data_IF_227238322369
#
_entry.id   IF_227238322369
#
_cell.length_a   1.000
_cell.length_b   1.000
_cell.length_c   1.000
_cell.angle_alpha   90.00
_cell.angle_beta   90.00
_cell.angle_gamma   90.00
#
_symmetry.space_group_name_H-M   'P 1'
#
loop_
_entity.id
_entity.type
_entity.pdbx_description
1 polymer ?
#
# COMPACT_ATOMS: atom_id res chain seq x y z
N UNK A 1 3.20 31.90 5.76
CA UNK A 1 3.00 30.89 4.66
C UNK A 1 3.13 29.99 5.58
N UNK A 2 1.81 29.13 5.08
CA UNK A 2 1.93 27.97 5.65
C UNK A 2 1.70 26.82 4.47
N UNK A 3 2.63 25.21 5.08
CA UNK A 3 2.85 24.66 4.02
C UNK A 3 1.51 24.11 4.12
N UNK A 4 1.14 23.68 2.84
CA UNK A 4 0.04 22.75 2.53
C UNK A 4 0.30 21.26 3.47
N UNK A 5 -0.58 21.10 4.40
CA UNK A 5 -0.49 20.04 5.39
C UNK A 5 -0.28 18.98 4.31
N UNK A 6 0.25 18.14 3.99
CA UNK A 6 0.10 16.57 3.25
C UNK A 6 -0.77 15.61 3.61
N UNK A 7 -1.98 15.94 3.30
CA UNK A 7 -3.17 14.83 3.69
C UNK A 7 -3.15 13.98 3.23
N UNK A 8 -3.08 12.55 2.89
CA UNK A 8 -3.25 11.78 2.04
C UNK A 8 -4.62 11.00 2.66
N UNK A 9 -5.76 11.07 2.85
CA UNK A 9 -7.16 10.71 3.06
C UNK A 9 -7.06 9.38 2.74
N UNK A 10 -6.78 8.87 1.40
CA UNK A 10 -6.74 7.43 1.11
C UNK A 10 -5.25 7.14 1.34
N UNK A 11 -5.54 5.80 2.04
CA UNK A 11 -3.90 4.94 1.95
C UNK A 11 -4.31 3.01 1.98
N UNK A 12 -3.90 2.20 0.85
CA UNK A 12 -4.55 1.52 0.31
C UNK A 12 -3.53 0.44 -0.04
N UNK A 13 -2.79 -0.39 0.64
CA UNK A 13 -2.38 -1.53 0.19
C UNK A 13 -3.43 -2.69 0.92
N UNK A 14 -3.89 -3.55 -0.54
CA UNK A 14 -2.89 -4.53 -0.43
C UNK A 14 -2.81 -5.36 -2.24
N UNK A 15 -2.53 -6.34 -2.55
CA UNK A 15 -3.05 -6.52 -3.77
C UNK A 15 -3.54 -8.01 -3.46
N UNK A 16 -2.85 -8.71 -2.78
CA UNK A 16 -3.23 -10.34 -2.32
C UNK A 16 -3.62 -10.44 -0.09
N UNK A 17 -4.85 -9.94 0.07
CA UNK A 17 -5.54 -9.48 1.26
C UNK A 17 -6.04 -10.79 1.30
N UNK A 18 -5.89 -12.35 1.68
CA UNK A 18 -6.59 -13.52 2.39
C UNK A 18 -6.67 -13.15 3.94
N UNK A 19 -7.85 -13.65 4.00
CA UNK A 19 -8.15 -13.66 5.31
C UNK A 19 -7.02 -13.78 6.00
N UNK A 20 -6.13 -15.15 6.19
CA UNK A 20 -5.02 -15.31 6.98
C UNK A 20 -3.92 -14.12 7.09
N UNK A 21 -4.04 -13.14 6.10
CA UNK A 21 -3.15 -12.30 5.77
C UNK A 21 -3.11 -10.86 6.50
N UNK A 22 -4.44 -10.64 6.90
CA UNK A 22 -5.36 -9.62 7.39
C UNK A 22 -4.57 -9.23 8.72
N UNK A 23 -3.85 -10.22 9.51
CA UNK A 23 -3.58 -9.79 10.55
C UNK A 23 -2.42 -9.20 10.52
N UNK A 24 -1.35 -9.71 9.76
CA UNK A 24 -0.20 -8.89 8.79
C UNK A 24 -0.27 -7.92 8.52
N UNK A 25 -0.71 -7.45 7.14
CA UNK A 25 -1.18 -6.29 6.59
C UNK A 25 -1.74 -5.39 7.52
N UNK A 26 -2.48 -5.58 8.83
CA UNK A 26 -3.11 -4.57 9.47
C UNK A 26 -1.40 -4.10 10.40
N UNK A 27 -0.80 -4.78 10.78
CA UNK A 27 0.75 -4.42 11.65
C UNK A 27 1.23 -3.98 10.28
N UNK A 28 1.51 -4.30 9.34
CA UNK A 28 2.04 -3.35 8.23
C UNK A 28 1.76 -2.26 7.85
N UNK A 29 0.33 -1.61 7.93
CA UNK A 29 0.04 -0.46 7.90
C UNK A 29 -0.19 0.31 8.85
N UNK A 30 -0.20 -0.23 10.07
CA UNK A 30 -0.21 0.62 11.03
C UNK A 30 1.44 0.73 11.23
N UNK A 31 2.49 0.08 11.24
CA UNK A 31 3.87 0.57 10.59
C UNK A 31 4.21 1.86 9.97
N UNK A 32 3.73 1.42 8.61
CA UNK A 32 3.87 2.64 8.19
C UNK A 32 3.25 4.35 8.31
N UNK A 33 2.13 3.68 8.65
CA UNK A 33 0.99 4.92 9.22
C UNK A 33 2.27 5.83 9.78
N UNK A 34 2.95 5.13 11.53
CA UNK A 34 3.74 5.44 12.25
C UNK A 34 5.13 6.12 11.72
N UNK A 35 5.49 5.52 10.55
CA UNK A 35 6.47 6.34 10.04
C UNK A 35 6.62 7.39 9.40
N UNK A 36 5.54 7.10 7.95
CA UNK A 36 4.54 8.40 7.87
C UNK A 36 4.41 9.57 8.81
N UNK A 37 3.67 9.57 10.23
CA UNK A 37 3.49 10.57 10.76
C UNK A 37 5.08 11.48 11.56
N UNK A 38 6.14 10.36 11.63
CA UNK A 38 7.25 11.22 11.63
C UNK A 38 7.82 11.56 10.81
N UNK A 39 7.52 11.75 9.88
CA UNK A 39 8.15 12.29 8.69
C UNK A 39 6.88 13.52 8.03
N UNK A 40 6.29 13.87 8.61
CA UNK A 40 4.90 14.93 8.57
C UNK A 40 4.18 14.60 7.71
N UNK A 41 3.67 12.91 7.25
CA UNK A 41 2.78 12.70 6.08
C UNK A 41 1.62 11.97 7.16
N UNK A 42 0.31 12.63 7.25
CA UNK A 42 -0.55 12.03 7.75
C UNK A 42 -1.38 11.00 6.63
N UNK A 43 -1.58 9.85 7.06
CA UNK A 43 -2.66 8.86 6.04
C UNK A 43 -2.99 7.84 7.56
N UNK A 44 -4.12 7.34 6.62
CA UNK A 44 -5.10 5.84 7.90
C UNK A 44 -4.05 4.92 8.41
N UNK A 45 -4.43 4.46 9.66
CA UNK A 45 -4.07 3.54 10.60
C UNK A 45 -4.43 2.31 10.13
N UNK A 46 -6.06 2.56 9.85
CA UNK A 46 -6.74 1.06 8.86
C UNK A 46 -6.80 0.72 7.91
N UNK A 47 -6.69 -0.36 7.44
CA UNK A 47 -6.86 -0.80 5.70
C UNK A 47 -8.40 -0.29 5.17
N UNK A 48 -8.63 0.31 4.57
CA UNK A 48 -9.79 0.03 4.22
C UNK A 48 -10.37 -0.92 2.76
N UNK A 49 -10.46 -1.62 3.42
CA UNK A 49 -11.01 -3.52 2.43
C UNK A 49 -12.20 -3.21 1.47
N UNK A 50 -13.31 -2.18 1.58
CA UNK A 50 -14.23 -1.95 0.83
C UNK A 50 -13.88 -1.22 -0.51
N UNK A 51 -12.50 -0.74 -0.89
CA UNK A 51 -12.70 -0.10 -2.44
C UNK A 51 -12.04 -1.23 -2.88
N UNK A 52 -11.96 -1.24 -3.97
CA UNK A 52 -11.87 -1.88 -5.74
C UNK A 52 -10.62 -0.88 -5.57
N UNK A 53 -9.14 -1.95 -6.07
CA UNK A 53 -7.84 -1.32 -6.22
C UNK A 53 -8.06 -0.23 -7.46
N UNK A 54 -8.62 -0.64 -8.59
CA UNK A 54 -8.58 -0.02 -9.79
C UNK A 54 -8.45 1.76 -9.19
N UNK A 55 -10.16 1.82 -8.30
CA UNK A 55 -10.39 3.26 -8.58
C UNK A 55 -9.96 3.71 -7.33
N UNK A 56 -9.08 3.02 -6.29
CA UNK A 56 -7.97 3.37 -5.16
C UNK A 56 -6.36 3.76 -6.34
N UNK A 57 -6.19 3.24 -7.27
CA UNK A 57 -4.92 3.41 -8.05
C UNK A 57 -4.88 4.62 -8.21
N UNK A 58 -5.74 5.44 -9.35
CA UNK A 58 -6.06 6.45 -9.56
C UNK A 58 -6.65 7.93 -9.23
N UNK A 59 -7.03 7.49 -7.39
CA UNK A 59 -7.21 8.41 -6.91
C UNK A 59 -6.65 9.93 -6.87
N UNK A 60 -6.62 10.83 -6.53
CA UNK A 60 -5.72 11.77 -6.28
C UNK A 60 -5.41 12.57 -4.95
N UNK A 61 -5.73 11.52 -3.95
CA UNK A 61 -5.84 11.47 -2.60
C UNK A 61 -4.76 10.39 -2.38
N UNK A 62 -4.10 9.38 -3.15
CA UNK A 62 -3.97 8.53 -2.96
C UNK A 62 -2.75 8.77 -2.03
N UNK A 63 -2.18 7.88 -0.47
CA UNK A 63 -1.07 8.18 -0.38
C UNK A 63 -0.16 6.79 -0.34
N UNK A 64 -0.45 5.67 -0.48
CA UNK A 64 0.37 4.33 -1.04
C UNK A 64 -0.44 3.39 -1.42
N UNK A 65 -0.29 2.70 -2.33
CA UNK A 65 -0.83 1.03 -2.26
C UNK A 65 0.53 0.09 -3.08
N UNK A 66 -0.33 -1.18 -3.44
CA UNK A 66 0.63 -2.28 -4.01
C UNK A 66 0.04 -1.98 -5.64
N UNK A 67 0.73 -3.00 -6.49
CA UNK A 67 -0.02 -3.39 -7.58
C UNK A 67 0.93 -4.10 -7.92
N UNK A 68 0.42 -4.98 -9.25
CA UNK A 68 1.17 -5.68 -10.17
C UNK A 68 1.89 -5.37 -11.38
N UNK A 69 3.19 -6.03 -11.85
CA UNK A 69 3.24 -5.88 -12.92
C UNK A 69 2.79 -5.22 -14.25
N UNK A 70 1.00 -6.03 -14.41
CA UNK A 70 0.11 -5.80 -15.70
C UNK A 70 -0.42 -4.58 -14.97
N UNK A 71 -1.13 -4.10 -14.11
CA UNK A 71 -1.51 -2.74 -14.27
C UNK A 71 -0.65 -1.80 -14.03
N UNK A 72 0.43 -2.03 -13.58
CA UNK A 72 1.40 -0.71 -13.74
C UNK A 72 1.65 -0.57 -14.87
N UNK A 73 2.22 -1.27 -15.93
CA UNK A 73 2.28 -0.84 -17.10
C UNK A 73 1.28 -0.73 -18.23
N UNK A 74 -0.18 -1.26 -17.50
CA UNK A 74 -1.27 -0.65 -18.75
C UNK A 74 -2.10 0.36 -18.20
N UNK A 75 -2.10 0.48 -16.77
CA UNK A 75 -3.36 1.20 -16.52
C UNK A 75 -2.73 2.96 -15.96
N UNK A 76 -1.39 2.34 -14.98
CA UNK A 76 -1.01 3.40 -14.10
C UNK A 76 0.13 4.29 -14.34
N UNK A 77 0.74 3.55 -15.66
CA UNK A 77 1.99 4.60 -16.66
C UNK A 77 1.74 5.81 -16.39
N UNK A 78 2.76 6.41 -15.66
CA UNK A 78 2.82 8.00 -16.05
C UNK A 78 1.59 8.52 -15.27
N UNK A 79 0.79 7.39 -14.36
CA UNK A 79 -0.25 8.68 -13.45
C UNK A 79 0.20 8.05 -11.71
N UNK A 80 1.20 7.48 -11.55
CA UNK A 80 1.63 6.73 -10.30
C UNK A 80 3.34 6.76 -10.58
N UNK A 81 3.72 7.22 -9.22
CA UNK A 81 5.20 6.92 -8.75
C UNK A 81 5.42 5.54 -8.43
N UNK A 82 6.61 4.58 -8.64
CA UNK A 82 6.68 3.47 -8.34
C UNK A 82 7.78 4.02 -7.27
N UNK A 83 7.99 3.49 -5.68
CA UNK A 83 8.29 3.73 -4.85
C UNK A 83 9.19 2.60 -4.29
N UNK A 84 8.99 1.39 -4.86
CA UNK A 84 9.93 0.23 -4.78
C UNK A 84 8.86 -1.18 -5.03
N UNK A 85 9.65 -2.73 -4.44
CA UNK A 85 8.90 -3.79 -5.05
C UNK A 85 9.14 -4.42 -3.44
N UNK A 86 7.87 -5.20 -2.58
CA UNK A 86 8.17 -6.04 -1.77
C UNK A 86 9.43 -6.99 -2.04
N UNK A 87 10.16 -7.58 -1.32
CA UNK A 87 10.69 -9.47 -1.02
C UNK A 87 10.29 -9.67 0.10
N UNK A 88 9.83 -10.88 -0.42
CA UNK A 88 9.26 -11.44 0.82
C UNK A 88 9.97 -12.96 0.70
N UNK A 89 10.25 -13.28 2.28
CA UNK A 89 11.33 -14.61 2.08
C UNK A 89 10.39 -15.68 2.93
N UNK A 90 9.95 -16.37 2.48
CA UNK A 90 9.40 -17.95 2.54
C UNK A 90 10.80 -18.50 3.69
N UNK A 91 9.73 -18.57 5.17
CA UNK A 91 10.96 -19.76 5.82
C UNK A 91 11.62 -20.83 5.31
N UNK A 92 12.83 -21.18 5.85
CA UNK A 92 13.69 -22.50 4.86
C UNK A 92 12.52 -23.31 4.92
N UNK A 93 12.38 -24.38 3.62
CA UNK A 93 11.47 -25.19 3.63
C UNK A 93 12.17 -26.53 2.75
N UNK A 94 11.49 -27.53 2.21
CA UNK A 94 11.64 -28.34 1.40
C UNK A 94 11.50 -27.89 -0.03
N UNK A 95 11.76 -27.62 -1.00
CA UNK A 95 10.93 -27.58 -2.42
C UNK A 95 9.50 -27.63 -2.01
N UNK A 96 8.74 -26.51 -2.92
CA UNK A 96 7.22 -26.48 -3.12
C UNK A 96 6.41 -26.02 -1.43
N UNK A 97 7.27 -26.10 -0.83
CA UNK A 97 6.50 -25.12 0.82
C UNK A 97 6.76 -24.16 0.36
N UNK A 98 5.49 -23.40 0.48
CA UNK A 98 5.70 -22.06 0.23
C UNK A 98 4.91 -21.20 1.57
#
# INVERSE_FOLDING_TARGET
MSEPSNTSALFQLPMYDWPENHAAMNRLAAAISLAAAASGVAIPRALDRSRNHQGAWTAPDLGLSQTCGLPLVTDLKGRVSVLGSFTYSCAPGPPGSY
#
